data_IF_909231276596
#
_entry.id   IF_909231276596
#
_cell.length_a   1.000
_cell.length_b   1.000
_cell.length_c   1.000
_cell.angle_alpha   90.00
_cell.angle_beta   90.00
_cell.angle_gamma   90.00
#
_symmetry.space_group_name_H-M   'P 1'
#
loop_
_entity.id
_entity.type
_entity.pdbx_description
1 polymer ?
#
# COMPACT_ATOMS: atom_id res chain seq x y z
N UNK A 1 -0.32 28.77 8.28
CA UNK A 1 -1.22 27.95 7.68
C UNK A 1 -1.38 28.03 5.92
N UNK A 2 -1.40 27.16 5.36
CA UNK A 2 -1.54 26.67 4.34
C UNK A 2 -2.63 26.87 3.99
N UNK A 3 -3.33 27.48 2.90
CA UNK A 3 -4.64 27.51 2.61
C UNK A 3 -4.88 26.88 1.83
N UNK A 4 -6.18 26.03 2.50
CA UNK A 4 -6.70 24.87 1.66
C UNK A 4 -7.60 25.70 0.22
N UNK A 5 -7.01 25.37 -0.30
CA UNK A 5 -7.51 26.05 -1.64
C UNK A 5 -8.99 25.34 -2.00
N UNK A 6 -9.86 25.85 -2.42
CA UNK A 6 -11.81 25.37 -2.41
C UNK A 6 -11.44 24.60 -3.98
N UNK A 7 -11.86 23.90 -3.98
CA UNK A 7 -12.02 22.68 -4.97
C UNK A 7 -12.53 23.72 -6.45
N UNK A 8 -12.03 23.82 -7.01
CA UNK A 8 -12.12 24.45 -8.03
C UNK A 8 -13.02 23.59 -8.65
N UNK A 9 -14.55 24.85 -9.19
CA UNK A 9 -15.65 23.85 -9.57
C UNK A 9 -15.36 23.08 -10.71
N UNK A 10 -16.16 21.96 -10.95
CA UNK A 10 -16.02 21.02 -11.08
C UNK A 10 -15.59 21.03 -12.95
N UNK A 11 -14.66 20.84 -13.09
CA UNK A 11 -14.30 20.54 -14.60
C UNK A 11 -14.36 19.51 -15.02
N UNK A 12 -14.88 19.39 -16.11
CA UNK A 12 -14.75 17.81 -16.69
C UNK A 12 -13.27 17.00 -16.61
N UNK A 13 -13.90 16.05 -15.73
CA UNK A 13 -12.58 14.74 -15.21
C UNK A 13 -12.75 14.49 -16.45
N UNK A 14 -11.50 13.91 -16.37
CA UNK A 14 -10.52 13.33 -17.40
C UNK A 14 -10.96 12.06 -17.20
N UNK A 15 -11.51 10.89 -17.97
CA UNK A 15 -12.01 9.61 -18.25
C UNK A 15 -10.82 8.92 -19.11
N UNK A 16 -10.43 7.53 -18.91
CA UNK A 16 -9.16 7.16 -19.47
C UNK A 16 -10.15 6.85 -21.15
N UNK A 17 -11.24 6.09 -21.15
CA UNK A 17 -12.53 6.60 -22.45
C UNK A 17 -11.98 7.78 -23.28
N UNK A 18 -12.25 8.59 -22.53
CA UNK A 18 -12.24 10.12 -23.98
C UNK A 18 -10.74 10.49 -24.23
N UNK A 19 -9.63 9.66 -23.98
CA UNK A 19 -8.13 9.78 -23.93
C UNK A 19 -8.25 8.44 -24.61
N UNK A 20 -9.10 7.64 -25.11
CA UNK A 20 -8.34 6.31 -26.22
C UNK A 20 -9.58 6.55 -27.07
N UNK A 21 -10.87 7.07 -27.07
CA UNK A 21 -11.88 7.30 -27.74
C UNK A 21 -11.59 7.76 -29.50
N UNK A 22 -10.63 8.53 -29.41
CA UNK A 22 -9.80 8.99 -30.63
C UNK A 22 -8.85 8.22 -31.33
N UNK A 23 -8.29 6.78 -30.68
CA UNK A 23 -7.37 5.38 -31.04
C UNK A 23 -8.17 4.48 -31.82
N UNK A 24 -7.71 4.46 -33.50
CA UNK A 24 -8.38 3.10 -34.05
C UNK A 24 -8.32 1.82 -33.29
N UNK A 25 -9.26 1.63 -33.38
CA UNK A 25 -9.24 -0.53 -32.76
C UNK A 25 -8.73 -1.16 -33.54
N UNK A 26 -8.18 -0.49 -34.76
CA UNK A 26 -7.12 -1.48 -35.89
C UNK A 26 -5.72 -1.77 -35.11
N UNK A 27 -5.32 -0.48 -34.43
CA UNK A 27 -4.05 -0.88 -33.93
C UNK A 27 -3.96 -0.24 -32.49
N UNK A 28 -4.27 -0.86 -31.76
CA UNK A 28 -4.24 -0.58 -30.01
C UNK A 28 -2.53 -0.75 -29.41
N UNK A 29 -2.86 0.23 -28.98
CA UNK A 29 -1.81 1.52 -28.38
C UNK A 29 -1.05 -0.15 -27.49
N UNK A 30 -0.62 -1.29 -27.15
CA UNK A 30 -0.14 -2.10 -26.70
C UNK A 30 0.35 -1.85 -25.42
N UNK A 31 -0.21 -1.30 -24.07
CA UNK A 31 -0.09 -1.03 -22.94
C UNK A 31 0.15 -1.69 -22.03
N UNK A 32 1.81 -1.75 -21.42
CA UNK A 32 2.44 -2.52 -20.30
C UNK A 32 2.15 -2.18 -19.15
N UNK A 33 1.86 -1.08 -18.86
CA UNK A 33 1.96 0.13 -17.68
C UNK A 33 1.15 1.20 -17.88
N UNK A 34 -0.13 1.18 -16.71
CA UNK A 34 -0.99 2.39 -16.92
C UNK A 34 -1.10 2.94 -15.47
N UNK A 35 -0.67 3.87 -15.35
CA UNK A 35 -0.96 5.25 -14.00
C UNK A 35 -2.14 6.03 -14.41
N UNK A 36 -3.19 6.37 -13.17
CA UNK A 36 -4.20 6.59 -13.55
C UNK A 36 -4.18 7.62 -12.08
N UNK A 37 -4.59 8.75 -11.83
CA UNK A 37 -4.35 9.54 -10.73
C UNK A 37 -6.07 10.63 -10.87
N UNK A 38 -6.58 10.61 -10.33
CA UNK A 38 -7.71 11.83 -9.95
C UNK A 38 -8.75 11.81 -11.49
N UNK A 39 -8.56 10.42 -11.79
CA UNK A 39 -9.41 10.31 -13.42
C UNK A 39 -10.77 9.44 -12.94
N UNK A 40 -11.91 9.44 -14.09
CA UNK A 40 -12.52 8.68 -14.17
C UNK A 40 -12.00 6.96 -14.76
N UNK A 41 -12.56 5.80 -14.38
CA UNK A 41 -11.92 4.37 -15.05
C UNK A 41 -13.53 4.22 -15.32
N UNK A 42 -13.05 3.84 -16.91
CA UNK A 42 -14.37 2.70 -17.95
C UNK A 42 -13.39 2.19 -18.63
N UNK A 43 -14.24 0.58 -18.61
CA UNK A 43 -13.59 -0.55 -19.46
C UNK A 43 -15.01 -0.56 -20.44
N UNK A 44 -14.85 -0.68 -21.81
CA UNK A 44 -16.03 -0.97 -22.55
C UNK A 44 -15.05 -1.36 -23.62
N UNK A 45 -15.78 -1.58 -24.91
CA UNK A 45 -14.95 -1.94 -26.08
C UNK A 45 -14.22 -0.78 -26.66
N UNK A 46 -13.72 0.21 -26.49
CA UNK A 46 -13.54 1.64 -26.77
C UNK A 46 -11.91 1.03 -26.17
N UNK A 47 -11.95 1.14 -24.71
CA UNK A 47 -10.74 0.82 -23.81
C UNK A 47 -10.29 -0.58 -24.00
N UNK A 48 -11.01 -1.46 -23.39
CA UNK A 48 -10.46 -3.24 -23.88
C UNK A 48 -8.79 -3.37 -24.58
N UNK A 49 -9.57 -2.99 -26.27
CA UNK A 49 -8.38 -3.54 -27.27
C UNK A 49 -6.62 -3.27 -26.20
N UNK A 50 -6.96 -1.99 -25.83
CA UNK A 50 -5.32 -1.12 -25.41
C UNK A 50 -5.30 -1.48 -24.35
N UNK A 51 -5.80 -2.62 -23.70
CA UNK A 51 -5.10 -2.88 -22.17
C UNK A 51 -5.09 -4.23 -21.57
N UNK A 52 -5.19 -4.82 -23.01
CA UNK A 52 -5.03 -6.26 -23.14
C UNK A 52 -3.66 -6.82 -22.55
N UNK A 53 -2.58 -5.80 -22.52
CA UNK A 53 -0.93 -6.50 -22.73
C UNK A 53 -0.78 -5.84 -20.95
N UNK A 54 -1.69 -5.03 -20.20
CA UNK A 54 -1.38 -4.47 -19.57
C UNK A 54 -0.67 -5.62 -18.13
N UNK A 55 0.18 -5.42 -17.97
CA UNK A 55 1.40 -6.23 -16.71
C UNK A 55 1.65 -5.30 -15.69
N UNK A 56 1.23 -4.02 -15.64
CA UNK A 56 1.43 -2.92 -14.34
C UNK A 56 0.88 -1.97 -14.55
N UNK A 57 -0.13 -2.05 -13.22
CA UNK A 57 -1.52 -0.77 -13.27
C UNK A 57 -1.51 0.13 -11.67
N UNK A 58 -1.87 1.22 -11.73
CA UNK A 58 -1.73 2.08 -10.88
C UNK A 58 -3.14 2.83 -10.65
N UNK A 59 -3.72 2.57 -9.48
CA UNK A 59 -5.12 3.61 -9.22
C UNK A 59 -4.52 4.06 -8.15
N UNK A 60 -4.41 5.88 -8.41
CA UNK A 60 -4.53 6.12 -7.12
C UNK A 60 -5.84 7.54 -7.45
N UNK A 61 -6.27 7.40 -6.26
CA UNK A 61 -7.56 8.44 -5.95
C UNK A 61 -8.23 8.58 -7.03
N UNK A 62 -8.78 7.56 -7.66
CA UNK A 62 -9.76 7.19 -8.74
C UNK A 62 -11.32 7.66 -7.91
N UNK A 63 -11.88 8.36 -8.77
CA UNK A 63 -13.31 8.60 -8.92
C UNK A 63 -14.09 7.73 -9.14
N UNK A 64 -14.79 7.40 -8.00
CA UNK A 64 -16.23 6.45 -8.15
C UNK A 64 -17.42 7.24 -8.38
N UNK A 65 -18.13 7.30 -9.04
CA UNK A 65 -19.42 7.89 -9.04
C UNK A 65 -20.53 7.74 -8.04
N UNK A 66 -20.21 6.30 -7.18
CA UNK A 66 -20.92 6.65 -5.86
C UNK A 66 -20.68 7.72 -4.86
N UNK A 67 -19.80 7.84 -5.06
CA UNK A 67 -18.55 8.98 -3.43
C UNK A 67 -19.09 10.41 -4.18
N UNK A 68 -19.93 10.75 -5.28
CA UNK A 68 -20.05 11.76 -5.31
C UNK A 68 -21.28 12.16 -4.72
N UNK A 69 -22.39 11.53 -4.41
CA UNK A 69 -23.26 11.43 -3.65
C UNK A 69 -23.01 11.93 -2.28
N UNK A 70 -21.98 11.36 -1.50
CA UNK A 70 -21.58 11.73 -0.45
C UNK A 70 -20.86 12.51 -0.13
N UNK A 71 -21.03 13.59 -0.13
CA UNK A 71 -19.74 14.78 -0.02
C UNK A 71 -20.24 14.65 2.13
N UNK A 72 -19.96 13.92 2.34
CA UNK A 72 -19.59 13.33 3.95
C UNK A 72 -19.13 14.50 5.20
N UNK A 73 -18.79 15.49 4.24
CA UNK A 73 -18.05 16.98 4.98
C UNK A 73 -19.31 17.79 5.93
N UNK A 74 -20.57 17.46 5.58
CA UNK A 74 -21.62 18.50 5.79
C UNK A 74 -22.68 18.21 5.84
N UNK A 75 -22.55 16.56 5.97
CA UNK A 75 -24.26 16.00 6.26
C UNK A 75 -25.59 16.46 5.47
N UNK A 76 -25.52 17.18 4.28
CA UNK A 76 -26.14 17.78 3.61
C UNK A 76 -26.12 17.33 2.36
N UNK A 77 -27.53 16.12 1.90
CA UNK A 77 -27.68 15.58 0.76
C UNK A 77 -27.27 16.90 -0.27
N UNK A 78 -26.14 16.61 -1.04
CA UNK A 78 -26.29 17.56 -1.85
C UNK A 78 -27.07 16.90 -3.41
N UNK A 79 -28.25 17.81 -3.30
CA UNK A 79 -28.48 17.90 -4.46
C UNK A 79 -28.09 17.60 -5.88
N UNK A 80 -27.31 16.17 -6.09
CA UNK A 80 -26.84 16.10 -7.24
C UNK A 80 -27.51 15.89 -8.77
N UNK A 81 -27.31 16.93 -9.76
CA UNK A 81 -27.97 17.22 -10.98
C UNK A 81 -28.04 15.74 -11.52
N UNK A 82 -29.31 15.17 -12.04
CA UNK A 82 -29.36 14.07 -12.94
C UNK A 82 -28.07 13.78 -14.08
N UNK A 83 -28.47 14.87 -14.83
CA UNK A 83 -27.60 14.96 -16.08
C UNK A 83 -26.20 15.13 -16.14
N UNK A 84 -25.57 15.31 -14.95
CA UNK A 84 -24.22 15.18 -14.51
C UNK A 84 -23.71 13.67 -14.17
N UNK A 85 -24.68 12.99 -13.06
CA UNK A 85 -24.56 11.56 -12.92
C UNK A 85 -24.53 10.88 -14.48
N UNK A 86 -25.67 10.97 -15.30
CA UNK A 86 -26.01 10.23 -16.61
C UNK A 86 -24.59 10.52 -17.20
N UNK A 87 -24.02 11.69 -17.47
CA UNK A 87 -22.99 12.20 -18.29
C UNK A 87 -21.62 11.50 -17.76
N UNK A 88 -21.10 11.27 -16.14
CA UNK A 88 -20.28 10.48 -15.72
C UNK A 88 -20.46 8.87 -16.02
N UNK A 89 -21.73 8.51 -16.03
CA UNK A 89 -21.90 7.40 -16.29
C UNK A 89 -21.40 6.73 -17.47
N UNK A 90 -22.05 7.44 -18.78
CA UNK A 90 -21.20 7.56 -19.94
C UNK A 90 -19.55 6.76 -20.04
N UNK A 91 -18.48 7.79 -19.03
CA UNK A 91 -16.98 7.77 -19.31
C UNK A 91 -16.83 7.22 -17.86
N UNK A 92 -17.22 6.71 -17.03
CA UNK A 92 -16.84 6.33 -15.92
C UNK A 92 -17.53 4.53 -15.37
N UNK A 93 -17.15 4.05 -14.46
CA UNK A 93 -17.40 2.70 -13.83
C UNK A 93 -17.31 2.38 -12.46
N UNK A 94 -17.95 2.17 -11.86
CA UNK A 94 -17.28 1.86 -10.09
C UNK A 94 -16.50 1.04 -10.27
N UNK A 95 -15.71 1.00 -8.80
CA UNK A 95 -13.98 0.27 -9.56
C UNK A 95 -14.18 -1.55 -9.37
N UNK A 96 -15.94 -2.07 -9.00
CA UNK A 96 -15.98 -3.49 -8.32
C UNK A 96 -16.03 -3.90 -10.41
N UNK A 97 -17.16 -3.07 -11.03
CA UNK A 97 -17.66 -3.45 -12.34
C UNK A 97 -15.88 -3.29 -13.21
N UNK A 98 -15.12 -2.34 -12.92
CA UNK A 98 -13.87 -2.62 -13.45
C UNK A 98 -12.78 -3.58 -13.52
N UNK A 99 -12.63 -4.30 -12.15
CA UNK A 99 -12.46 -5.37 -11.70
C UNK A 99 -12.68 -6.91 -12.45
N UNK A 100 -14.22 -7.17 -11.92
CA UNK A 100 -14.91 -7.85 -12.75
C UNK A 100 -14.56 -8.33 -14.20
N UNK A 101 -14.71 -6.83 -15.00
CA UNK A 101 -14.15 -6.85 -16.52
C UNK A 101 -12.96 -6.96 -16.62
N UNK A 102 -11.90 -6.56 -15.93
CA UNK A 102 -10.10 -7.04 -16.15
C UNK A 102 -10.11 -8.37 -15.56
N UNK A 103 -10.97 -9.17 -14.79
CA UNK A 103 -11.07 -10.67 -15.14
C UNK A 103 -11.53 -11.00 -16.16
N UNK A 104 -12.70 -11.02 -16.58
CA UNK A 104 -13.49 -10.96 -17.88
C UNK A 104 -12.43 -11.15 -18.64
N UNK A 105 -12.11 -10.23 -19.19
CA UNK A 105 -10.58 -10.27 -19.97
C UNK A 105 -9.44 -10.66 -20.25
N UNK A 106 -9.63 -11.54 -18.62
CA UNK A 106 -8.00 -11.95 -18.88
C UNK A 106 -6.86 -11.81 -18.86
N UNK A 107 -6.83 -10.31 -18.30
CA UNK A 107 -5.85 -9.11 -17.97
C UNK A 107 -4.99 -9.89 -16.56
N UNK A 108 -3.87 -10.42 -16.84
CA UNK A 108 -2.81 -10.94 -15.94
C UNK A 108 -1.96 -10.04 -15.23
N UNK A 109 -2.06 -8.77 -13.93
CA UNK A 109 -1.53 -7.84 -13.32
C UNK A 109 0.03 -8.29 -12.84
N UNK A 110 1.19 -7.56 -12.63
CA UNK A 110 2.28 -8.47 -12.33
C UNK A 110 2.61 -7.67 -10.82
N UNK A 111 2.20 -6.40 -11.29
CA UNK A 111 2.57 -5.28 -10.55
C UNK A 111 1.06 -4.34 -10.63
N UNK A 112 0.60 -4.27 -9.05
CA UNK A 112 -0.29 -3.52 -8.42
C UNK A 112 -0.30 -2.42 -7.63
N UNK A 113 -0.66 -1.18 -8.03
CA UNK A 113 -0.46 -0.16 -6.52
C UNK A 113 -1.99 0.62 -6.86
N UNK A 114 -2.71 0.71 -5.46
CA UNK A 114 -3.80 0.55 -5.14
C UNK A 114 -4.10 1.77 -3.79
N UNK A 115 -5.03 2.22 -3.80
CA UNK A 115 -5.38 3.45 -2.32
C UNK A 115 -6.54 3.12 -2.47
N UNK A 116 -7.62 2.14 -2.68
CA UNK A 116 -9.00 2.03 -2.98
C UNK A 116 -8.83 0.96 -2.91
N UNK A 117 -8.88 -0.07 -2.19
CA UNK A 117 -8.86 -1.13 -1.89
C UNK A 117 -10.70 -2.04 -2.18
N UNK A 118 -10.95 -2.75 -2.74
CA UNK A 118 -12.84 -2.93 -3.23
C UNK A 118 -12.56 -4.90 -3.21
N UNK A 119 -13.58 -5.15 -2.57
CA UNK A 119 -14.06 -6.83 -2.87
C UNK A 119 -14.16 -7.34 -3.68
N UNK A 120 -14.65 -6.66 -5.18
CA UNK A 120 -13.94 -7.15 -6.53
C UNK A 120 -12.27 -6.88 -6.84
N UNK A 121 -11.62 -6.40 -6.28
CA UNK A 121 -10.15 -6.31 -6.37
C UNK A 121 -9.90 -7.53 -5.54
N UNK A 122 -9.77 -8.18 -4.74
CA UNK A 122 -9.80 -9.56 -4.03
C UNK A 122 -10.19 -10.12 -4.88
N UNK A 123 -11.19 -10.57 -5.23
CA UNK A 123 -11.69 -11.73 -6.40
C UNK A 123 -10.94 -12.01 -7.29
N UNK A 124 -10.48 -10.57 -7.93
CA UNK A 124 -9.71 -10.13 -9.29
C UNK A 124 -8.36 -11.24 -8.93
N UNK A 125 -7.48 -10.32 -8.16
CA UNK A 125 -5.63 -11.32 -7.56
C UNK A 125 -6.64 -13.15 -7.22
N UNK A 126 -7.20 -13.08 -7.12
CA UNK A 126 -7.97 -15.31 -7.13
C UNK A 126 -8.43 -15.51 -8.18
N UNK A 127 -8.10 -14.90 -9.43
CA UNK A 127 -8.32 -15.55 -10.86
C UNK A 127 -6.81 -15.99 -11.30
N UNK A 128 -6.34 -15.36 -10.96
CA UNK A 128 -4.62 -15.48 -11.92
C UNK A 128 -3.82 -16.02 -10.63
N UNK A 129 -2.60 -16.44 -11.10
CA UNK A 129 -0.92 -16.33 -10.19
C UNK A 129 -0.03 -15.12 -11.25
N UNK A 130 1.37 -15.18 -10.75
CA UNK A 130 1.93 -14.47 -10.27
C UNK A 130 2.22 -12.93 -10.44
N UNK A 131 1.41 -12.84 -9.84
CA UNK A 131 1.54 -11.32 -9.02
C UNK A 131 2.80 -11.09 -8.68
N UNK A 132 3.64 -10.21 -8.32
CA UNK A 132 5.11 -9.80 -8.08
C UNK A 132 5.40 -8.58 -7.24
N UNK A 133 4.05 -7.57 -7.41
CA UNK A 133 4.12 -6.46 -6.92
C UNK A 133 3.17 -6.18 -6.24
N UNK A 134 2.63 -5.55 -4.66
CA UNK A 134 1.33 -5.31 -4.69
C UNK A 134 1.84 -4.25 -4.01
N UNK A 135 0.98 -2.99 -3.94
CA UNK A 135 1.31 -1.76 -3.31
C UNK A 135 -0.12 -1.08 -2.99
N UNK A 136 -0.38 -1.36 -1.75
CA UNK A 136 -1.44 -1.21 -1.26
C UNK A 136 -2.02 0.52 -0.40
N UNK A 137 -2.56 1.13 -0.45
CA UNK A 137 -2.89 2.35 0.78
C UNK A 137 -3.96 2.26 0.89
N UNK A 138 -4.19 2.42 2.22
CA UNK A 138 -5.64 2.08 2.98
C UNK A 138 -6.83 3.17 3.18
N UNK A 139 -6.05 4.14 1.89
CA UNK A 139 -6.93 5.75 1.94
C UNK A 139 -8.30 5.26 1.78
N UNK A 140 -8.99 6.27 2.15
CA UNK A 140 -10.58 6.41 1.53
C UNK A 140 -11.40 5.58 1.75
N UNK A 141 -11.57 4.71 3.30
CA UNK A 141 -13.07 4.33 3.44
C UNK A 141 -13.91 5.16 3.59
N UNK A 142 -15.33 4.89 4.01
CA UNK A 142 -15.92 5.76 4.29
C UNK A 142 -16.76 5.24 5.81
N UNK A 143 -16.13 4.37 6.52
CA UNK A 143 -15.73 4.29 7.94
C UNK A 143 -14.94 3.44 8.20
N UNK A 144 -14.60 2.96 9.83
CA UNK A 144 -13.41 2.32 10.09
C UNK A 144 -13.60 1.44 10.11
N UNK A 145 -14.95 0.12 10.31
CA UNK A 145 -15.56 -0.92 9.98
C UNK A 145 -15.38 -1.33 8.82
N UNK A 146 -15.62 -0.73 7.72
CA UNK A 146 -15.40 -1.01 6.49
C UNK A 146 -13.93 -0.82 5.89
N UNK A 147 -12.95 -0.18 6.74
CA UNK A 147 -12.00 -0.30 6.34
C UNK A 147 -11.09 -1.72 7.44
N UNK A 148 -11.22 -2.16 8.51
CA UNK A 148 -10.98 -3.18 8.75
C UNK A 148 -11.62 -4.55 7.84
N UNK A 149 -12.97 -4.86 7.61
CA UNK A 149 -13.82 -5.97 7.19
C UNK A 149 -12.92 -6.18 6.20
N UNK A 150 -12.17 -5.02 5.02
CA UNK A 150 -11.53 -5.58 3.69
C UNK A 150 -10.31 -5.30 3.92
N UNK A 151 -9.17 -5.29 5.13
CA UNK A 151 -7.92 -5.74 5.70
C UNK A 151 -8.29 -6.96 6.10
N UNK A 152 -9.08 -7.33 6.81
CA UNK A 152 -9.53 -8.59 7.26
C UNK A 152 -9.58 -9.56 5.57
N UNK A 153 -10.32 -9.36 4.92
CA UNK A 153 -10.55 -9.98 3.62
C UNK A 153 -9.63 -10.26 2.80
N UNK A 154 -8.70 -9.23 3.19
CA UNK A 154 -7.12 -9.35 2.70
C UNK A 154 -6.47 -10.63 2.88
N UNK A 155 -5.94 -10.28 4.45
CA UNK A 155 -5.64 -11.51 5.34
C UNK A 155 -5.64 -12.86 5.15
N UNK A 156 -7.06 -12.95 5.41
CA UNK A 156 -7.93 -14.15 5.24
C UNK A 156 -8.22 -14.98 3.93
N UNK A 157 -8.43 -14.04 2.65
CA UNK A 157 -8.33 -14.73 1.71
C UNK A 157 -7.43 -15.50 1.34
N UNK A 158 -7.60 -16.76 0.32
CA UNK A 158 -6.43 -17.14 -0.50
C UNK A 158 -5.69 -16.20 -1.39
N UNK A 159 -5.75 -15.13 -1.44
CA UNK A 159 -5.02 -14.39 -2.36
C UNK A 159 -3.35 -14.32 -1.65
N UNK A 160 -3.02 -14.00 -0.49
CA UNK A 160 -1.49 -14.21 -0.60
C UNK A 160 -0.94 -16.04 -0.53
N UNK A 161 -1.71 -16.82 -0.54
CA UNK A 161 -1.30 -18.20 -0.53
C UNK A 161 -1.06 -18.67 -2.16
N UNK A 162 -2.30 -17.54 -2.51
CA UNK A 162 -2.63 -18.13 -4.07
C UNK A 162 -0.99 -17.64 -5.16
N UNK A 163 -0.39 -15.93 -4.10
CA UNK A 163 0.66 -15.35 -4.73
C UNK A 163 2.18 -15.70 -3.88
N UNK A 164 1.95 -16.77 -3.12
CA UNK A 164 3.04 -16.75 -2.05
C UNK A 164 4.05 -17.06 -2.18
N UNK A 165 4.75 -17.76 -4.08
CA UNK A 165 6.18 -18.15 -4.47
C UNK A 165 5.77 -17.63 -5.30
N UNK A 166 5.09 -16.09 -5.64
CA UNK A 166 5.20 -15.44 -6.75
C UNK A 166 5.51 -13.97 -6.27
N UNK A 167 4.86 -13.56 -5.16
CA UNK A 167 4.95 -12.04 -4.73
C UNK A 167 6.46 -11.62 -4.11
N UNK A 168 7.00 -10.67 -4.46
CA UNK A 168 8.50 -10.33 -4.16
C UNK A 168 8.29 -8.90 -3.43
N UNK A 169 7.53 -7.99 -3.59
CA UNK A 169 7.18 -7.04 -3.07
C UNK A 169 5.86 -6.68 -2.36
N UNK A 170 5.79 -6.40 -1.09
CA UNK A 170 4.70 -6.16 -0.76
C UNK A 170 4.44 -5.03 -0.13
N UNK A 171 3.50 -4.00 -0.46
CA UNK A 171 3.60 -2.95 0.30
C UNK A 171 2.41 -2.40 0.69
N UNK A 172 1.98 -2.24 2.38
CA UNK A 172 0.78 -1.69 2.60
C UNK A 172 0.72 -0.82 3.80
N UNK A 173 0.26 0.68 3.32
CA UNK A 173 0.62 1.59 3.97
C UNK A 173 -0.84 2.12 4.68
N UNK A 174 -1.26 1.97 5.70
CA UNK A 174 -2.19 2.07 6.78
C UNK A 174 -2.40 3.39 7.00
N UNK A 175 -3.62 4.19 6.75
CA UNK A 175 -4.24 5.29 6.85
C UNK A 175 -4.32 5.39 8.82
N UNK A 176 -5.16 3.81 8.97
CA UNK A 176 -5.65 4.08 10.22
C UNK A 176 -4.83 2.43 10.85
N UNK A 177 -4.84 2.86 12.40
CA UNK A 177 -4.44 2.35 13.45
C UNK A 177 -5.10 0.96 13.87
N UNK A 178 -5.11 -0.22 12.88
CA UNK A 178 -6.30 -1.07 12.28
C UNK A 178 -5.59 -2.25 11.83
N UNK A 179 -6.57 -2.98 11.05
CA UNK A 179 -5.86 -4.31 10.51
C UNK A 179 -5.17 -4.01 9.35
N UNK A 180 -5.16 -3.52 9.19
CA UNK A 180 -4.36 -2.97 8.11
C UNK A 180 -2.49 -2.39 8.41
N UNK A 181 -2.09 -2.55 9.52
CA UNK A 181 -1.05 -2.59 10.23
C UNK A 181 -0.47 -3.79 10.23
N UNK A 182 0.56 -4.34 10.50
CA UNK A 182 1.03 -6.05 10.96
C UNK A 182 0.40 -6.36 12.50
N UNK A 183 -0.66 -7.22 12.56
CA UNK A 183 -1.42 -7.84 13.10
C UNK A 183 -1.57 -8.78 13.15
N UNK A 184 -2.08 -10.01 14.17
CA UNK A 184 -2.14 -11.38 14.43
C UNK A 184 -2.75 -12.21 13.29
N UNK A 185 -3.62 -11.76 12.13
CA UNK A 185 -4.07 -12.50 11.15
C UNK A 185 -3.43 -12.33 10.25
N UNK A 186 -2.43 -10.91 9.81
CA UNK A 186 -1.08 -10.59 8.76
C UNK A 186 0.07 -11.97 8.64
N UNK A 187 0.37 -12.17 10.15
CA UNK A 187 1.66 -12.86 10.57
C UNK A 187 1.34 -14.63 9.63
N UNK A 188 0.32 -14.68 9.70
CA UNK A 188 0.44 -16.26 8.55
C UNK A 188 0.38 -16.17 7.58
N UNK A 189 -0.21 -15.11 6.53
CA UNK A 189 -0.48 -14.88 5.42
C UNK A 189 1.01 -14.21 4.84
N UNK A 190 1.90 -13.65 5.51
CA UNK A 190 3.25 -12.96 5.48
C UNK A 190 4.22 -13.93 5.56
N UNK A 191 4.05 -15.21 6.55
CA UNK A 191 4.98 -16.47 6.59
C UNK A 191 4.92 -16.97 5.31
N UNK A 192 3.95 -17.09 4.79
CA UNK A 192 3.31 -18.59 3.30
C UNK A 192 4.39 -17.43 2.48
N UNK A 193 4.93 -16.46 2.45
CA UNK A 193 5.30 -15.73 1.12
C UNK A 193 7.08 -15.93 0.93
N UNK A 194 7.36 -16.69 0.01
CA UNK A 194 8.36 -17.73 0.40
C UNK A 194 9.37 -17.07 -0.79
N UNK A 195 9.17 -16.08 -1.63
CA UNK A 195 10.20 -15.02 -2.52
C UNK A 195 9.55 -13.76 -2.16
N UNK A 196 9.12 -13.42 -0.80
CA UNK A 196 9.18 -12.28 -0.41
C UNK A 196 10.27 -11.48 -0.47
N UNK A 197 10.75 -10.14 -0.80
CA UNK A 197 12.18 -9.65 -0.64
C UNK A 197 12.03 -8.31 0.24
N UNK A 198 11.16 -7.94 -0.48
CA UNK A 198 11.14 -6.30 0.27
C UNK A 198 9.13 -6.30 1.15
N UNK A 199 9.36 -5.92 2.37
CA UNK A 199 8.14 -5.71 3.00
C UNK A 199 8.44 -4.71 3.38
N UNK A 200 6.89 -3.73 3.46
CA UNK A 200 6.94 -2.47 3.85
C UNK A 200 5.42 -2.52 4.36
N UNK A 201 5.22 -2.51 6.10
CA UNK A 201 4.39 -2.51 6.68
C UNK A 201 4.26 -1.74 7.87
N UNK A 202 3.23 -1.28 7.65
CA UNK A 202 3.05 0.02 9.52
C UNK A 202 3.01 -1.23 10.40
N UNK A 203 2.98 -0.40 12.29
CA UNK A 203 2.84 -0.91 13.15
C UNK A 203 1.75 0.02 13.84
N UNK A 204 0.85 -1.07 14.34
CA UNK A 204 -0.30 -0.46 14.87
C UNK A 204 -0.41 -0.55 16.68
N UNK A 205 -1.18 0.27 17.54
CA UNK A 205 -0.84 0.21 18.59
C UNK A 205 -1.71 -1.09 19.54
N UNK A 206 -3.16 -1.00 18.35
CA UNK A 206 -3.99 -1.99 18.94
C UNK A 206 -3.34 -3.59 19.43
N UNK A 207 -2.44 -3.89 19.05
CA UNK A 207 -1.55 -4.75 19.79
C UNK A 207 -0.49 -4.68 20.79
N UNK A 208 -0.09 -4.09 20.77
CA UNK A 208 0.96 -3.10 21.58
C UNK A 208 2.17 -3.40 20.73
N UNK A 209 3.40 -2.32 20.83
CA UNK A 209 4.39 -2.32 19.92
C UNK A 209 5.38 -3.60 19.99
N UNK A 210 5.55 -4.04 21.09
CA UNK A 210 6.35 -4.66 21.94
C UNK A 210 5.95 -6.44 21.33
N UNK A 211 5.12 -6.85 21.63
CA UNK A 211 4.32 -8.05 21.41
C UNK A 211 4.49 -8.11 19.97
N UNK A 212 3.79 -7.16 18.93
CA UNK A 212 3.79 -7.17 17.70
C UNK A 212 5.14 -7.13 16.56
N UNK A 213 6.15 -6.50 17.48
CA UNK A 213 7.73 -6.37 17.11
C UNK A 213 8.24 -7.75 16.92
N UNK A 214 8.06 -8.19 18.27
CA UNK A 214 8.56 -9.62 18.36
C UNK A 214 8.19 -10.93 17.11
N UNK A 215 6.55 -10.78 17.31
CA UNK A 215 5.85 -11.66 16.53
C UNK A 215 6.23 -11.22 14.74
N UNK A 216 6.40 -9.79 14.27
CA UNK A 216 7.17 -9.20 13.26
C UNK A 216 8.37 -10.19 12.46
N UNK A 217 9.20 -10.03 13.76
CA UNK A 217 11.08 -10.62 13.81
C UNK A 217 10.72 -12.56 13.45
N UNK A 218 10.10 -12.62 14.39
CA UNK A 218 9.95 -14.26 14.24
C UNK A 218 9.29 -14.65 12.99
N UNK A 219 8.03 -14.03 12.14
CA UNK A 219 7.63 -13.97 10.96
C UNK A 219 8.42 -14.27 9.68
N UNK A 220 9.82 -12.50 9.88
CA UNK A 220 10.58 -12.57 9.08
C UNK A 220 12.05 -13.49 9.29
N UNK A 221 12.29 -13.80 10.34
CA UNK A 221 13.64 -14.96 10.32
C UNK A 221 13.01 -15.74 9.50
N UNK A 222 11.71 -16.26 9.37
CA UNK A 222 11.25 -17.56 8.50
C UNK A 222 10.94 -17.00 6.94
N UNK A 223 11.16 -16.03 6.99
CA UNK A 223 11.66 -16.03 5.26
C UNK A 223 12.72 -15.54 5.00
N UNK A 224 13.41 -16.81 3.73
CA UNK A 224 14.83 -16.89 3.77
C UNK A 224 15.25 -15.64 2.51
N UNK A 225 14.31 -15.19 2.35
CA UNK A 225 14.31 -14.10 0.89
C UNK A 225 14.25 -13.03 0.74
N UNK A 226 13.80 -12.17 2.37
CA UNK A 226 13.49 -11.10 2.90
C UNK A 226 15.30 -10.51 2.80
N UNK A 227 15.17 -9.39 1.84
CA UNK A 227 16.32 -8.47 2.04
C UNK A 227 16.26 -6.95 2.66
N UNK A 228 14.95 -6.56 2.49
CA UNK A 228 14.81 -5.02 3.12
C UNK A 228 13.16 -5.14 3.78
N UNK A 229 13.19 -4.88 4.69
CA UNK A 229 12.02 -4.66 5.40
C UNK A 229 11.59 -3.12 5.82
N UNK A 230 10.62 -2.50 5.48
CA UNK A 230 10.15 -0.62 6.10
C UNK A 230 9.13 -0.72 6.40
N UNK A 231 9.63 0.16 8.04
CA UNK A 231 8.63 -0.27 8.97
C UNK A 231 8.43 1.47 9.31
N UNK A 232 7.00 1.35 9.39
CA UNK A 232 6.57 2.88 9.65
C UNK A 232 5.20 2.21 10.81
N UNK A 233 5.45 3.90 11.74
CA UNK A 233 4.52 4.08 12.60
C UNK A 233 2.91 4.07 11.16
N UNK A 234 1.83 3.63 11.62
CA UNK A 234 0.92 4.12 11.32
C UNK A 234 0.33 5.67 11.63
N UNK A 235 0.04 6.28 10.57
CA UNK A 235 0.36 7.97 10.32
C UNK A 235 0.21 8.35 9.03
N UNK A 236 -1.28 9.02 8.52
CA UNK A 236 -1.25 9.93 7.30
C UNK A 236 -1.53 11.34 7.97
N UNK A 237 -0.79 12.19 7.55
CA UNK A 237 -1.08 13.25 6.59
C UNK A 237 -1.77 14.17 6.87
N UNK A 238 -2.92 14.26 7.94
CA UNK A 238 -3.71 14.95 8.37
C UNK A 238 -2.89 16.58 8.60
N UNK A 239 -2.90 17.77 8.27
CA UNK A 239 -2.17 19.14 8.50
C UNK A 239 -2.37 19.42 9.81
N UNK A 240 -3.39 19.40 10.75
CA UNK A 240 -4.24 19.34 11.96
C UNK A 240 -3.54 19.25 13.62
N UNK A 241 -2.74 18.35 13.91
CA UNK A 241 -2.64 17.67 15.07
C UNK A 241 -1.30 17.38 15.73
N UNK A 242 -0.16 18.58 16.02
CA UNK A 242 0.91 18.68 16.30
C UNK A 242 0.95 17.45 17.46
N UNK A 243 -0.13 16.99 18.01
CA UNK A 243 -0.16 15.58 19.39
C UNK A 243 0.09 14.43 18.55
N UNK A 244 -0.39 14.69 17.31
CA UNK A 244 -0.23 13.40 16.23
C UNK A 244 0.97 13.13 15.90
N UNK A 245 2.00 14.05 15.45
CA UNK A 245 3.67 13.80 15.21
C UNK A 245 4.12 13.60 15.92
N UNK A 246 4.08 14.57 17.26
CA UNK A 246 4.82 13.79 18.46
C UNK A 246 4.48 12.73 19.21
N UNK A 247 3.44 11.59 19.13
CA UNK A 247 3.16 10.29 19.11
C UNK A 247 3.90 9.81 18.13
N UNK A 248 3.50 10.18 16.78
CA UNK A 248 4.28 9.27 15.70
C UNK A 248 5.63 9.25 16.23
N UNK A 249 6.50 10.00 16.28
CA UNK A 249 7.65 10.20 16.91
C UNK A 249 8.17 9.48 17.85
N UNK A 250 7.00 9.48 19.05
CA UNK A 250 7.08 8.44 20.07
C UNK A 250 7.29 6.93 19.84
N UNK A 251 6.39 6.85 19.14
CA UNK A 251 5.92 5.38 18.56
C UNK A 251 7.31 4.84 17.63
N UNK A 252 8.03 5.56 16.36
CA UNK A 252 8.82 5.73 16.00
C UNK A 252 10.13 5.40 16.86
N UNK A 253 10.44 5.87 18.02
CA UNK A 253 11.56 6.02 18.67
C UNK A 253 11.39 4.27 19.27
N UNK A 254 10.33 3.92 19.95
CA UNK A 254 9.56 2.83 20.25
C UNK A 254 10.02 1.83 19.58
N UNK A 255 9.29 2.07 18.40
CA UNK A 255 9.88 0.67 16.82
C UNK A 255 11.57 0.72 16.98
N UNK A 256 12.24 1.74 16.87
CA UNK A 256 13.80 2.01 16.80
C UNK A 256 14.35 1.03 17.61
N UNK A 257 13.90 1.41 19.20
CA UNK A 257 14.65 0.53 20.12
C UNK A 257 14.65 -0.91 20.06
N UNK A 258 13.63 -1.52 19.61
CA UNK A 258 12.79 -2.63 19.34
C UNK A 258 13.54 -2.93 18.58
N UNK A 259 13.68 -2.73 17.26
CA UNK A 259 14.74 -3.35 16.40
C UNK A 259 16.11 -3.37 16.84
N UNK A 260 16.74 -2.70 17.90
CA UNK A 260 17.93 -2.72 17.79
C UNK A 260 18.00 -3.95 19.24
N UNK A 261 17.48 -4.06 19.80
CA UNK A 261 17.39 -5.27 20.93
C UNK A 261 16.87 -6.61 20.36
N UNK A 262 16.11 -6.29 19.15
CA UNK A 262 15.99 -7.79 18.51
C UNK A 262 17.31 -8.34 17.53
N UNK A 263 18.19 -7.03 17.19
CA UNK A 263 19.64 -7.29 16.75
C UNK A 263 20.30 -7.90 17.31
N UNK A 264 20.56 -7.15 18.84
CA UNK A 264 21.18 -7.97 19.57
C UNK A 264 21.06 -9.42 19.94
N UNK A 265 19.84 -9.86 20.38
CA UNK A 265 19.27 -10.94 20.59
C UNK A 265 20.29 -12.08 19.30
N UNK A 266 19.22 -11.76 18.17
CA UNK A 266 20.04 -13.13 16.35
C UNK A 266 21.60 -13.29 16.56
N UNK A 267 21.96 -11.83 17.02
CA UNK A 267 24.01 -12.38 16.51
C UNK A 267 24.66 -13.49 17.19
N UNK A 268 23.96 -14.33 18.32
CA UNK A 268 24.86 -15.48 18.44
C UNK A 268 24.38 -17.11 17.78
N UNK A 269 23.59 -17.53 16.91
CA UNK A 269 23.00 -18.38 16.54
C UNK A 269 22.67 -18.90 14.96
N UNK A 270 22.92 -17.55 14.06
CA UNK A 270 22.91 -18.56 12.58
C UNK A 270 23.46 -17.88 11.54
N UNK A 271 24.17 -18.07 10.79
CA UNK A 271 24.95 -17.85 9.43
C UNK A 271 23.73 -16.99 8.14
N UNK A 272 22.92 -17.07 8.69
CA UNK A 272 21.04 -16.32 7.69
C UNK A 272 21.65 -14.49 7.22
N UNK A 273 21.52 -14.68 6.33
CA UNK A 273 21.71 -12.97 5.68
C UNK A 273 20.35 -12.39 6.07
N UNK A 274 20.66 -11.27 7.37
CA UNK A 274 20.12 -10.07 8.12
C UNK A 274 19.27 -9.45 7.00
N UNK A 275 18.28 -8.90 7.08
CA UNK A 275 17.79 -8.22 6.38
C UNK A 275 17.99 -6.71 6.59
N UNK A 276 17.56 -5.85 5.99
CA UNK A 276 18.02 -3.92 6.13
C UNK A 276 17.14 -3.67 6.50
N UNK A 277 16.32 -2.90 7.44
CA UNK A 277 15.54 -2.58 8.17
C UNK A 277 15.41 -1.26 8.61
N UNK A 278 14.44 -0.38 7.61
CA UNK A 278 14.45 0.80 7.23
C UNK A 278 13.16 1.21 7.99
N UNK A 279 13.31 2.69 8.89
CA UNK A 279 12.46 2.62 10.53
C UNK A 279 12.01 4.27 9.58
N UNK A 280 10.69 4.21 8.97
CA UNK A 280 10.28 5.62 8.88
C UNK A 280 10.10 6.69 9.70
N UNK A 281 10.08 8.00 10.39
CA UNK A 281 9.42 8.40 11.39
C UNK A 281 9.54 9.89 10.70
N UNK A 282 8.52 11.04 11.33
CA UNK A 282 8.58 12.14 10.66
C UNK A 282 9.30 12.68 10.60
N UNK A 283 10.37 12.32 11.47
CA UNK A 283 12.00 13.59 10.76
C UNK A 283 12.90 12.84 10.29
N UNK A 284 12.65 11.68 9.00
CA UNK A 284 13.39 10.83 8.60
C UNK A 284 13.22 9.02 8.32
N UNK A 285 13.94 9.02 7.96
CA UNK A 285 14.54 7.88 7.63
C UNK A 285 15.42 6.49 8.60
N UNK A 286 15.56 6.07 9.26
CA UNK A 286 16.33 5.24 10.23
C UNK A 286 17.06 3.87 9.10
N UNK A 287 18.32 4.14 9.38
CA UNK A 287 18.42 2.59 8.36
C UNK A 287 19.20 1.79 9.39
N UNK A 288 19.26 0.52 9.75
CA UNK A 288 19.58 -0.63 10.54
C UNK A 288 20.06 -1.25 9.60
N UNK A 289 21.39 -1.69 8.71
CA UNK A 289 22.36 -2.38 8.10
C UNK A 289 22.78 -3.21 9.12
N UNK A 290 22.62 -4.55 8.58
CA UNK A 290 23.23 -5.60 9.67
C UNK A 290 24.85 -5.56 8.96
N UNK A 291 25.85 -5.96 10.17
CA UNK A 291 27.20 -5.83 10.02
C UNK A 291 27.81 -7.38 10.40
N UNK A 292 28.28 -8.33 9.47
CA UNK A 292 28.53 -9.37 10.44
C UNK A 292 29.51 -9.30 11.27
N UNK A 293 29.29 -10.33 12.31
CA UNK A 293 30.06 -10.45 13.10
C UNK A 293 31.91 -10.48 13.27
N UNK A 294 32.49 -10.69 11.98
CA UNK A 294 33.71 -10.91 11.63
C UNK A 294 34.34 -9.06 10.97
N UNK A 295 33.30 -8.19 11.38
CA UNK A 295 33.65 -6.97 11.08
C UNK A 295 33.74 -6.32 12.41
N UNK A 296 33.36 -6.80 13.37
CA UNK A 296 32.51 -6.19 14.92
C UNK A 296 33.66 -6.19 16.11
N UNK A 297 35.09 -6.94 15.69
CA UNK A 297 36.23 -6.97 16.59
C UNK A 297 37.15 -6.00 16.66
N UNK A 298 36.85 -4.78 16.03
CA UNK A 298 37.96 -3.40 15.77
C UNK A 298 37.37 -2.30 16.21
N UNK A 299 36.21 -1.85 16.43
CA UNK A 299 35.87 -0.47 16.99
C UNK A 299 34.67 -0.59 17.54
N UNK A 300 34.61 0.50 18.29
CA UNK A 300 33.46 1.17 18.85
C UNK A 300 31.92 1.24 17.96
N UNK A 301 31.08 0.66 18.03
CA UNK A 301 29.50 0.78 17.41
C UNK A 301 28.58 1.78 17.77
N UNK A 302 28.58 2.61 16.52
CA UNK A 302 28.13 3.39 15.81
C UNK A 302 26.88 3.06 15.03
N UNK A 303 25.68 3.76 15.51
CA UNK A 303 24.81 3.96 15.37
C UNK A 303 24.76 5.08 14.05
N UNK A 304 24.29 5.11 12.91
CA UNK A 304 24.43 6.02 11.94
C UNK A 304 22.57 6.12 11.57
N UNK A 305 22.49 7.53 11.69
CA UNK A 305 21.24 8.63 11.04
C UNK A 305 21.91 8.94 9.95
N UNK A 306 20.60 8.53 9.02
CA UNK A 306 20.47 9.01 7.94
C UNK A 306 19.67 10.19 7.78
N UNK A 307 20.04 11.90 7.98
CA UNK A 307 19.16 12.61 7.22
C UNK A 307 19.30 13.98 6.57
N UNK A 308 18.57 13.69 5.26
CA UNK A 308 18.89 14.36 3.78
C UNK A 308 20.10 13.98 3.27
N UNK A 309 19.99 12.07 3.48
CA UNK A 309 21.14 11.44 2.85
C UNK A 309 22.48 11.73 3.21
N UNK A 310 22.63 12.80 4.65
CA UNK A 310 23.94 12.59 5.42
C UNK A 310 23.93 11.66 6.81
N UNK A 311 25.03 11.11 6.81
CA UNK A 311 25.32 10.81 7.60
C UNK A 311 25.43 11.45 9.24
N UNK A 312 24.57 11.17 10.08
CA UNK A 312 24.88 11.70 11.68
C UNK A 312 25.52 10.58 12.59
N UNK A 313 26.35 11.09 13.25
CA UNK A 313 26.74 10.16 14.53
C UNK A 313 25.73 10.36 15.75
N UNK A 314 25.36 9.37 16.25
CA UNK A 314 24.41 9.70 17.69
C UNK A 314 25.14 9.55 18.72
N UNK A 315 26.14 10.39 19.56
CA UNK A 315 26.15 9.75 20.68
C UNK A 315 25.99 10.50 21.75
#
# INVERSE_FOLDING_TARGET
MRGFRPRSQVGTQQSLHNLLQYRPLTSPLNLKHLSIQHSLLKIDTTTIPHLRNLTSLTLLNVVELDTIQFNSTTGNEVHTNPSLIQSQQHVGSNLSDFWASFSQIGVHLKSIHIDKPVTAFFSYLGTYHGLTTLHISSGHFPSRDASRNTALQLYESAIFTKHSNTLEKLNINAWYDDYWCFCPPAAPAIQKMSRLRVLTICIGRSWGIQPTMNKLFQVLFRIPTIEEIHISSFGSYSNKDEMREAQNTRISKEIMLEVINCKLSADETETKAVPTIFVASPSGITVFRPRPLSAIFTREDRLIYLRDNKEYDYN
#
